data_IF_468346757894
#
_entry.id   IF_468346757894
#
_cell.length_a   1.000
_cell.length_b   1.000
_cell.length_c   1.000
_cell.angle_alpha   90.00
_cell.angle_beta   90.00
_cell.angle_gamma   90.00
#
_symmetry.space_group_name_H-M   'P 1'
#
loop_
_entity.id
_entity.type
_entity.pdbx_description
1 polymer ?
#
# COMPACT_ATOMS: atom_id res chain seq x y z
N UNK A 1 -19.25 7.43 -39.74
CA UNK A 1 -17.34 7.71 -40.52
C UNK A 1 -16.52 6.98 -39.75
N UNK A 2 -15.85 5.74 -39.44
CA UNK A 2 -15.16 4.99 -38.87
C UNK A 2 -13.71 5.62 -39.69
N UNK A 3 -12.91 6.41 -39.44
CA UNK A 3 -11.77 6.81 -39.94
C UNK A 3 -10.45 5.78 -39.52
N UNK A 4 -9.99 5.08 -40.89
CA UNK A 4 -8.92 3.79 -41.04
C UNK A 4 -7.64 4.35 -40.14
N UNK A 5 -7.81 5.72 -39.97
CA UNK A 5 -5.92 6.67 -39.76
C UNK A 5 -5.83 5.97 -37.78
N UNK A 6 -7.08 6.51 -37.57
CA UNK A 6 -6.86 6.20 -36.04
C UNK A 6 -6.48 4.96 -35.76
N UNK A 7 -7.22 3.81 -36.20
CA UNK A 7 -6.65 2.22 -36.45
C UNK A 7 -5.22 1.92 -36.79
N UNK A 8 -5.08 2.20 -37.23
CA UNK A 8 -3.72 2.36 -38.10
C UNK A 8 -2.36 2.50 -37.23
N UNK A 9 -2.50 4.24 -36.64
CA UNK A 9 -1.85 4.05 -35.08
C UNK A 9 -1.92 4.18 -34.34
N UNK A 10 -2.94 3.12 -33.69
CA UNK A 10 -3.71 2.08 -32.49
C UNK A 10 -2.21 1.09 -32.61
N UNK A 11 -2.15 0.37 -33.82
CA UNK A 11 -1.74 -0.65 -34.57
C UNK A 11 -0.40 -0.29 -34.30
N UNK A 12 0.51 0.66 -35.09
CA UNK A 12 1.83 1.00 -34.95
C UNK A 12 2.54 1.42 -33.41
N UNK A 13 1.91 1.71 -32.42
CA UNK A 13 2.26 2.00 -31.43
C UNK A 13 2.21 1.00 -30.68
N UNK A 14 1.15 -0.22 -30.87
CA UNK A 14 1.18 -1.68 -30.27
C UNK A 14 2.21 -2.37 -30.93
N UNK A 15 2.76 -2.38 -31.80
CA UNK A 15 4.10 -2.89 -32.77
C UNK A 15 5.64 -2.36 -31.56
N UNK A 16 5.41 -1.35 -31.51
CA UNK A 16 7.17 -0.62 -30.85
C UNK A 16 6.70 -0.86 -29.39
N UNK A 17 5.99 -0.83 -29.01
CA UNK A 17 6.30 -1.00 -27.61
C UNK A 17 6.18 -2.54 -26.93
N UNK A 18 5.85 -3.67 -27.69
CA UNK A 18 6.07 -5.32 -28.33
C UNK A 18 7.54 -5.42 -28.58
N UNK A 19 7.73 -4.69 -29.47
CA UNK A 19 8.84 -5.05 -30.08
C UNK A 19 10.82 -4.39 -28.73
N UNK A 20 9.82 -3.32 -28.39
CA UNK A 20 11.47 -2.92 -27.38
C UNK A 20 11.21 -3.92 -26.26
N UNK A 21 9.84 -4.36 -25.29
CA UNK A 21 9.82 -4.72 -24.17
C UNK A 21 9.38 -6.60 -24.33
N UNK A 22 9.41 -6.88 -25.27
CA UNK A 22 9.13 -8.50 -25.73
C UNK A 22 7.33 -8.79 -25.00
N UNK A 23 6.97 -9.43 -26.08
CA UNK A 23 5.59 -9.78 -25.99
C UNK A 23 4.86 -10.07 -24.64
N UNK A 24 5.45 -10.63 -23.27
CA UNK A 24 4.93 -11.23 -21.98
C UNK A 24 4.99 -9.72 -21.61
N UNK A 25 5.92 -9.17 -21.61
CA UNK A 25 5.93 -7.45 -20.65
C UNK A 25 5.15 -6.54 -21.35
N UNK A 26 4.98 -6.68 -22.75
CA UNK A 26 3.70 -5.79 -23.28
C UNK A 26 2.23 -6.24 -23.17
N UNK A 27 2.14 -7.56 -22.71
CA UNK A 27 0.55 -7.74 -22.68
C UNK A 27 0.51 -7.83 -20.89
N UNK A 28 1.73 -7.86 -20.06
CA UNK A 28 1.88 -7.98 -18.54
C UNK A 28 0.96 -5.96 -18.09
N UNK A 29 2.06 -5.16 -19.09
CA UNK A 29 1.43 -3.80 -18.98
C UNK A 29 0.63 -3.27 -19.82
N UNK A 30 -0.35 -3.89 -20.29
CA UNK A 30 -1.49 -3.51 -21.22
C UNK A 30 -2.58 -4.00 -20.02
N UNK A 31 -2.75 -5.61 -19.41
CA UNK A 31 -3.77 -5.85 -18.51
C UNK A 31 -3.34 -4.93 -16.89
N UNK A 32 -1.95 -4.54 -16.89
CA UNK A 32 -2.18 -3.97 -16.12
C UNK A 32 -2.16 -2.38 -16.01
N UNK A 33 -2.44 -1.54 -17.12
CA UNK A 33 -2.95 -0.31 -17.23
C UNK A 33 -4.32 -0.44 -17.33
N UNK A 34 -5.14 -1.11 -18.38
CA UNK A 34 -6.76 -1.26 -18.35
C UNK A 34 -7.28 -2.06 -16.99
N UNK A 35 -6.26 -2.23 -15.94
CA UNK A 35 -7.07 -2.68 -14.71
C UNK A 35 -6.48 -0.84 -13.64
N UNK A 36 -5.50 -0.58 -14.19
CA UNK A 36 -4.95 0.75 -13.23
C UNK A 36 -6.29 1.73 -13.55
N UNK A 37 -6.53 1.88 -14.81
CA UNK A 37 -6.98 3.06 -15.43
C UNK A 37 -8.57 2.90 -15.50
N UNK A 38 -9.10 1.90 -15.35
CA UNK A 38 -10.60 1.81 -14.89
C UNK A 38 -10.99 1.31 -13.29
N UNK A 39 -9.87 1.24 -12.60
CA UNK A 39 -10.28 1.64 -11.29
C UNK A 39 -9.97 2.86 -10.67
N UNK A 40 -9.61 3.61 -11.29
CA UNK A 40 -8.76 5.37 -10.94
C UNK A 40 -9.99 6.14 -11.59
N UNK A 41 -10.58 5.64 -13.20
CA UNK A 41 -11.43 6.09 -13.46
C UNK A 41 -12.74 6.48 -12.44
N UNK A 42 -13.00 5.09 -11.56
CA UNK A 42 -13.94 4.83 -10.35
C UNK A 42 -13.63 6.05 -9.34
N UNK A 43 -12.73 5.86 -9.01
CA UNK A 43 -12.00 6.41 -7.75
C UNK A 43 -12.17 7.96 -8.25
N UNK A 44 -11.59 8.46 -9.12
CA UNK A 44 -11.77 9.92 -9.56
C UNK A 44 -13.06 10.45 -9.70
N UNK A 45 -13.85 9.76 -10.65
CA UNK A 45 -15.95 10.44 -10.54
C UNK A 45 -15.83 9.86 -9.03
N UNK A 46 -16.11 9.24 -8.37
CA UNK A 46 -16.74 9.20 -7.27
C UNK A 46 -16.43 10.06 -6.54
N UNK A 47 -14.81 10.78 -6.00
CA UNK A 47 -13.95 11.52 -5.24
C UNK A 47 -14.57 13.11 -6.03
N UNK A 48 -14.93 13.20 -7.10
CA UNK A 48 -15.58 14.50 -7.90
C UNK A 48 -16.44 14.90 -7.40
N UNK A 49 -17.16 13.66 -7.29
CA UNK A 49 -18.68 13.79 -7.65
C UNK A 49 -18.92 14.16 -6.02
N UNK A 50 -18.13 13.27 -4.79
CA UNK A 50 -18.14 13.39 -3.67
C UNK A 50 -18.07 14.95 -3.17
N UNK A 51 -17.23 15.56 -3.97
CA UNK A 51 -17.05 17.41 -3.48
C UNK A 51 -17.89 18.11 -4.03
N UNK A 52 -18.42 17.68 -5.91
CA UNK A 52 -19.57 18.49 -5.89
C UNK A 52 -20.89 18.26 -5.14
N UNK A 53 -21.21 17.48 -4.52
CA UNK A 53 -22.34 17.00 -3.88
C UNK A 53 -22.53 16.90 -2.67
N UNK A 54 -21.07 17.33 -1.74
CA UNK A 54 -21.62 17.27 -0.53
C UNK A 54 -19.86 18.68 0.16
N UNK A 55 -19.47 19.18 -0.86
CA UNK A 55 -18.26 20.07 -1.13
C UNK A 55 -17.01 19.88 0.04
N UNK A 56 -16.32 20.85 0.37
CA UNK A 56 -14.72 20.24 0.39
C UNK A 56 -14.42 20.29 1.92
N UNK A 57 -15.78 19.74 2.96
CA UNK A 57 -15.42 19.60 4.20
C UNK A 57 -14.26 21.01 5.08
N UNK A 58 -14.32 21.98 5.19
CA UNK A 58 -13.69 22.93 5.34
C UNK A 58 -12.79 22.90 6.67
N UNK A 59 -13.89 22.96 7.49
CA UNK A 59 -13.83 22.95 8.69
C UNK A 59 -12.57 22.18 8.84
N UNK A 60 -12.98 20.73 8.69
CA UNK A 60 -11.86 19.59 9.09
C UNK A 60 -10.51 19.84 7.51
N UNK A 61 -10.75 19.92 6.58
CA UNK A 61 -9.63 20.96 5.70
C UNK A 61 -8.30 21.06 6.45
N UNK A 62 -9.09 22.13 6.71
CA UNK A 62 -8.33 23.41 7.60
C UNK A 62 -7.39 22.84 8.59
N UNK A 63 -7.68 21.53 9.74
CA UNK A 63 -7.08 21.42 10.54
C UNK A 63 -6.16 20.39 10.40
N UNK A 64 -6.49 19.46 9.00
CA UNK A 64 -5.65 18.58 8.41
C UNK A 64 -4.59 18.72 7.12
N UNK A 65 -4.29 19.67 6.76
CA UNK A 65 -3.91 20.70 5.43
C UNK A 65 -4.27 22.06 5.97
N UNK A 66 -3.12 22.32 6.83
CA UNK A 66 -3.35 23.57 6.84
C UNK A 66 -2.29 24.77 6.22
N UNK A 67 -1.99 24.29 5.74
CA UNK A 67 -0.62 24.65 4.39
C UNK A 67 -1.34 24.59 3.20
N UNK A 68 -2.71 23.94 2.64
CA UNK A 68 -3.42 24.09 1.88
C UNK A 68 -2.81 23.12 0.60
N UNK A 69 -1.48 22.14 1.14
CA UNK A 69 -0.77 21.44 0.17
C UNK A 69 -1.87 20.63 -1.26
N UNK A 70 -3.10 20.19 -0.77
CA UNK A 70 -3.82 19.90 -1.83
C UNK A 70 -4.86 20.46 -2.30
N UNK A 71 -4.42 21.72 -1.97
CA UNK A 71 -5.30 22.87 -3.22
C UNK A 71 -4.37 23.82 -3.60
N UNK A 72 -3.98 23.22 -4.38
CA UNK A 72 -2.56 24.21 -4.97
C UNK A 72 -2.83 25.21 -5.48
N UNK A 73 -3.86 25.17 -6.44
CA UNK A 73 -4.34 26.82 -7.57
C UNK A 73 -5.78 27.56 -6.70
N UNK A 74 -5.99 27.18 -5.47
CA UNK A 74 -7.04 27.76 -4.94
C UNK A 74 -8.34 27.62 -5.69
N UNK A 75 -8.21 26.99 -7.07
CA UNK A 75 -9.68 27.21 -8.07
C UNK A 75 -10.18 25.92 -8.04
N UNK A 76 -11.31 26.30 -7.19
CA UNK A 76 -12.06 25.14 -6.91
C UNK A 76 -12.37 23.78 -7.60
N UNK A 77 -12.74 24.10 -9.29
CA UNK A 77 -12.71 23.34 -10.47
C UNK A 77 -11.29 22.07 -10.28
N UNK A 78 -10.33 23.15 -10.55
CA UNK A 78 -8.90 22.30 -10.47
C UNK A 78 -8.90 21.73 -9.64
N UNK A 79 -9.05 22.30 -8.00
CA UNK A 79 -8.55 21.48 -7.28
C UNK A 79 -9.16 20.58 -7.02
N UNK A 80 -10.66 20.22 -7.10
CA UNK A 80 -11.62 19.34 -7.24
C UNK A 80 -10.84 17.76 -8.17
N UNK A 81 -10.53 18.37 -9.15
CA UNK A 81 -10.00 17.30 -9.69
C UNK A 81 -8.29 16.63 -9.14
N UNK A 82 -7.95 17.24 -8.62
CA UNK A 82 -6.42 16.34 -7.92
C UNK A 82 -7.04 15.95 -6.42
N UNK A 83 -8.08 16.21 -6.24
CA UNK A 83 -8.59 15.98 -4.60
C UNK A 83 -8.48 14.50 -4.11
N UNK A 84 -8.83 13.41 -5.43
CA UNK A 84 -9.04 12.04 -5.17
C UNK A 84 -7.86 11.74 -4.86
N UNK A 85 -6.26 12.51 -5.44
CA UNK A 85 -5.01 11.94 -4.68
C UNK A 85 -4.22 12.20 -4.42
N UNK A 86 -5.18 13.47 -3.20
CA UNK A 86 -4.19 14.24 -2.44
C UNK A 86 -5.48 14.62 -0.88
N UNK A 87 -5.47 13.65 -0.03
CA UNK A 87 -5.55 14.39 1.47
C UNK A 87 -4.44 13.37 2.55
N UNK A 88 -5.52 14.03 3.81
CA UNK A 88 -4.51 12.82 4.89
C UNK A 88 -2.84 13.21 4.77
N UNK A 89 -2.51 11.52 4.59
CA UNK A 89 -0.94 11.89 5.07
C UNK A 89 -0.22 12.61 3.33
N UNK A 90 -0.81 12.97 2.80
CA UNK A 90 -0.32 13.18 1.41
C UNK A 90 0.48 14.69 2.01
N UNK A 91 -0.03 15.36 2.92
CA UNK A 91 0.54 16.67 3.13
C UNK A 91 1.79 16.28 3.64
N UNK A 92 1.74 15.73 4.78
CA UNK A 92 2.94 15.12 5.10
C UNK A 92 4.26 15.35 4.31
N UNK A 93 3.74 14.33 3.00
CA UNK A 93 4.67 13.82 2.14
C UNK A 93 5.02 15.37 1.64
N UNK A 94 3.90 16.16 1.09
CA UNK A 94 4.11 17.37 0.36
C UNK A 94 5.57 18.16 0.90
N UNK A 95 4.91 18.56 1.86
CA UNK A 95 5.27 19.33 3.42
C UNK A 95 7.13 18.60 3.20
N UNK A 96 7.10 17.14 3.65
CA UNK A 96 8.61 17.28 3.35
C UNK A 96 9.36 17.32 2.20
N UNK A 97 9.12 17.20 1.18
CA UNK A 97 9.42 17.08 -0.25
C UNK A 97 9.67 18.57 -0.55
N UNK A 98 8.91 20.13 0.28
CA UNK A 98 9.48 20.83 -0.04
C UNK A 98 9.96 21.65 0.96
N UNK A 99 9.84 21.14 2.36
CA UNK A 99 10.49 22.18 3.29
C UNK A 99 11.74 21.45 4.02
N UNK A 100 11.40 20.05 3.86
CA UNK A 100 12.70 18.80 5.04
C UNK A 100 11.75 18.57 6.19
N UNK A 101 12.92 17.72 6.38
CA UNK A 101 12.76 17.47 8.17
C UNK A 101 12.76 18.78 8.88
N UNK A 102 12.46 19.05 10.45
CA UNK A 102 12.46 20.42 11.21
C UNK A 102 12.53 19.43 12.31
N UNK A 103 13.43 20.41 13.34
CA UNK A 103 13.26 19.70 14.74
C UNK A 103 11.81 20.81 15.43
N UNK A 104 11.54 21.73 14.96
CA UNK A 104 10.52 22.42 15.30
C UNK A 104 9.35 21.50 15.07
N UNK A 105 9.74 20.60 14.33
CA UNK A 105 8.27 19.68 13.49
C UNK A 105 8.44 18.75 13.82
N UNK A 106 8.87 17.84 14.84
CA UNK A 106 9.30 16.05 14.94
C UNK A 106 8.28 15.30 14.15
N UNK A 107 7.05 15.71 14.32
CA UNK A 107 6.03 14.87 13.46
C UNK A 107 6.59 14.26 12.19
N UNK A 108 6.85 15.16 11.51
CA UNK A 108 7.44 14.87 10.34
C UNK A 108 8.37 13.41 10.07
N UNK A 109 8.37 13.44 11.23
CA UNK A 109 9.98 11.95 11.82
C UNK A 109 9.26 10.81 11.45
N UNK A 110 7.90 11.04 11.51
CA UNK A 110 7.24 9.64 10.82
C UNK A 110 7.10 9.39 9.77
N UNK A 111 7.25 10.26 9.19
CA UNK A 111 7.19 9.71 7.32
C UNK A 111 8.54 9.64 6.53
N UNK A 112 8.83 8.46 5.74
CA UNK A 112 10.15 7.91 5.78
C UNK A 112 10.41 8.94 4.48
N UNK A 113 11.92 8.88 4.00
CA UNK A 113 12.36 9.74 3.41
C UNK A 113 12.70 9.72 2.23
N UNK A 114 12.58 8.63 1.20
CA UNK A 114 12.86 8.21 0.18
C UNK A 114 11.42 8.84 -0.85
N UNK A 115 10.05 8.73 0.07
CA UNK A 115 9.43 9.18 -1.07
C UNK A 115 8.74 10.61 -1.19
N UNK A 116 9.55 11.35 -0.10
CA UNK A 116 9.05 12.71 -0.39
C UNK A 116 10.35 13.44 -1.46
N UNK A 117 12.18 12.81 -1.39
CA UNK A 117 12.74 12.76 -1.84
C UNK A 117 12.43 12.80 -3.16
N UNK A 118 11.87 11.58 -3.77
CA UNK A 118 11.75 11.04 -5.57
C UNK A 118 10.48 12.24 -5.95
N UNK A 119 9.53 13.10 -4.88
CA UNK A 119 8.80 13.99 -5.39
C UNK A 119 9.37 14.99 -5.59
N UNK A 120 9.98 15.18 -4.61
CA UNK A 120 11.29 16.68 -4.70
C UNK A 120 12.02 16.82 -5.84
N UNK A 121 12.76 15.40 -6.58
CA UNK A 121 13.77 15.17 -7.42
C UNK A 121 12.54 15.83 -8.90
N UNK A 122 11.10 14.78 -8.46
CA UNK A 122 10.07 14.63 -10.41
C UNK A 122 9.75 16.30 -10.03
N UNK A 123 9.48 17.11 -9.06
CA UNK A 123 8.90 18.25 -9.05
C UNK A 123 10.02 19.04 -9.55
N UNK A 124 11.22 19.39 -9.36
CA UNK A 124 12.22 20.24 -10.34
C UNK A 124 11.68 20.34 -11.77
N UNK A 125 11.42 19.58 -12.98
CA UNK A 125 11.53 20.10 -13.70
C UNK A 125 10.13 20.22 -14.40
N UNK A 126 8.98 20.04 -13.32
CA UNK A 126 7.42 20.23 -13.72
C UNK A 126 7.94 21.86 -12.87
N UNK A 127 8.60 22.59 -12.64
CA UNK A 127 8.77 23.85 -12.44
C UNK A 127 8.50 23.97 -10.53
N UNK A 128 8.89 22.84 -10.36
CA UNK A 128 8.56 22.98 -8.57
C UNK A 128 6.97 22.31 -7.79
N UNK A 129 6.32 21.94 -8.61
CA UNK A 129 5.01 21.54 -9.14
C UNK A 129 4.99 20.17 -7.67
N UNK A 130 4.73 20.34 -6.49
CA UNK A 130 5.24 19.00 -5.81
C UNK A 130 4.00 17.98 -5.87
N UNK A 131 2.42 19.09 -5.84
CA UNK A 131 1.24 17.49 -6.38
C UNK A 131 1.20 16.69 -7.11
N UNK A 132 1.39 17.63 -8.83
CA UNK A 132 1.86 16.88 -9.96
C UNK A 132 2.60 15.65 -9.94
N UNK A 133 4.25 16.07 -9.07
CA UNK A 133 4.95 15.09 -9.16
C UNK A 133 4.41 13.73 -8.12
N UNK A 134 4.31 14.01 -7.07
CA UNK A 134 4.24 12.98 -6.31
C UNK A 134 2.83 12.17 -6.73
N UNK A 135 1.53 12.44 -7.91
CA UNK A 135 0.98 11.94 -8.50
C UNK A 135 1.72 10.58 -9.38
N UNK A 136 2.70 11.22 -10.28
CA UNK A 136 2.91 11.13 -11.50
C UNK A 136 3.76 9.64 -10.82
N UNK A 137 4.79 10.00 -9.55
CA UNK A 137 5.72 8.89 -8.74
C UNK A 137 4.76 7.86 -8.44
N UNK A 138 3.40 8.31 -7.83
CA UNK A 138 2.49 7.53 -6.91
C UNK A 138 2.20 6.55 -8.43
N UNK A 139 1.36 7.10 -9.52
CA UNK A 139 1.37 6.15 -10.64
C UNK A 139 1.86 5.34 -11.72
N UNK A 140 3.34 5.78 -11.62
CA UNK A 140 4.36 5.49 -12.22
C UNK A 140 4.94 3.61 -10.99
N UNK A 141 5.28 4.20 -10.54
CA UNK A 141 5.32 3.05 -9.21
C UNK A 141 4.01 2.16 -9.06
N UNK A 142 2.66 2.40 -9.35
CA UNK A 142 1.64 1.63 -9.40
C UNK A 142 1.31 0.87 -10.88
N UNK A 143 1.93 1.63 -11.73
CA UNK A 143 1.63 0.75 -13.31
C UNK A 143 2.97 -0.15 -12.84
N UNK A 144 4.56 -0.05 -12.59
CA UNK A 144 5.38 -0.68 -12.75
C UNK A 144 4.96 -1.95 -11.41
N UNK A 145 4.55 -1.98 -10.53
CA UNK A 145 3.67 -2.76 -9.69
C UNK A 145 3.36 -3.57 -10.38
N UNK A 146 1.91 -3.66 -10.46
CA UNK A 146 1.04 -3.80 -11.70
C UNK A 146 1.08 -4.63 -12.43
N UNK A 147 2.39 -4.53 -13.25
CA UNK A 147 2.48 -4.65 -14.24
C UNK A 147 4.05 -6.42 -14.08
N UNK A 148 4.94 -6.09 -13.00
CA UNK A 148 5.68 -6.58 -12.59
C UNK A 148 4.97 -8.56 -11.69
N UNK A 149 3.75 -7.94 -11.03
CA UNK A 149 3.09 -8.64 -10.98
C UNK A 149 2.39 -9.64 -11.55
N UNK A 150 1.73 -8.91 -12.61
CA UNK A 150 0.93 -9.51 -13.80
C UNK A 150 2.23 -10.48 -14.56
N UNK A 151 3.34 -9.83 -14.55
CA UNK A 151 4.32 -10.88 -15.58
C UNK A 151 5.13 -11.75 -14.50
N UNK A 152 5.22 -12.12 -12.98
CA UNK A 152 5.17 -12.68 -12.38
C UNK A 152 4.41 -14.47 -12.08
N UNK A 153 2.85 -13.35 -11.68
CA UNK A 153 2.13 -14.69 -11.77
C UNK A 153 1.51 -15.04 -13.21
N UNK A 154 1.56 -14.51 -14.28
CA UNK A 154 1.59 -15.57 -15.85
C UNK A 154 2.73 -16.78 -15.62
N UNK A 155 3.92 -15.75 -15.46
CA UNK A 155 4.69 -17.15 -15.47
C UNK A 155 4.80 -18.39 -14.84
N UNK A 156 4.08 -17.92 -14.13
CA UNK A 156 3.87 -18.98 -12.27
C UNK A 156 2.79 -19.93 -12.42
N UNK A 157 1.57 -18.94 -13.28
CA UNK A 157 0.20 -19.65 -12.94
C UNK A 157 -0.54 -19.15 -14.45
N UNK A 158 0.01 -18.84 -15.26
CA UNK A 158 -0.82 -18.31 -16.79
C UNK A 158 -1.39 -17.22 -16.70
N UNK A 159 -1.55 -16.74 -18.37
CA UNK A 159 -2.10 -15.16 -18.17
C UNK A 159 -3.60 -15.26 -17.42
N UNK A 160 -3.81 -15.29 -17.62
CA UNK A 160 -5.61 -15.19 -17.10
C UNK A 160 -5.38 -15.20 -15.78
N UNK A 161 -5.11 -15.85 -14.70
CA UNK A 161 -5.01 -16.17 -13.63
C UNK A 161 -4.11 -14.89 -13.14
N UNK A 162 -3.46 -14.54 -14.15
CA UNK A 162 -2.46 -12.79 -13.62
C UNK A 162 -2.87 -12.06 -13.93
N UNK A 163 -4.00 -11.79 -14.77
CA UNK A 163 -5.05 -11.10 -15.08
C UNK A 163 -5.96 -10.52 -14.31
N UNK A 164 -6.75 -11.53 -13.33
CA UNK A 164 -7.48 -11.61 -12.29
C UNK A 164 -6.62 -11.09 -11.36
N UNK A 165 -5.56 -11.44 -10.60
CA UNK A 165 -4.85 -11.07 -9.73
C UNK A 165 -4.69 -9.44 -9.43
N UNK A 166 -4.01 -9.18 -10.62
CA UNK A 166 -3.88 -7.99 -11.16
C UNK A 166 -4.89 -6.54 -10.69
N UNK A 167 -6.33 -7.38 -11.68
CA UNK A 167 -7.73 -6.50 -11.79
C UNK A 167 -8.28 -6.78 -9.90
N UNK A 168 -7.93 -7.60 -9.11
CA UNK A 168 -8.12 -7.55 -7.84
C UNK A 168 -6.63 -6.61 -7.14
N UNK A 169 -5.73 -6.31 -7.04
CA UNK A 169 -5.00 -5.62 -6.82
C UNK A 169 -5.54 -4.14 -7.00
N UNK A 170 -5.70 -3.99 -8.33
CA UNK A 170 -6.22 -2.21 -8.53
C UNK A 170 -7.55 -2.51 -7.74
N UNK A 171 -8.24 -3.29 -7.67
CA UNK A 171 -10.11 -2.69 -6.97
C UNK A 171 -10.03 -2.84 -5.49
N UNK A 172 -9.40 -3.62 -4.96
CA UNK A 172 -9.65 -3.62 -3.46
C UNK A 172 -9.54 -2.17 -2.89
N UNK A 173 -10.53 -2.02 -1.78
CA UNK A 173 -11.26 -0.56 -1.46
C UNK A 173 -9.55 0.26 -0.75
N UNK A 174 -8.31 -0.13 -0.14
CA UNK A 174 -7.26 0.79 -0.24
C UNK A 174 -6.77 1.00 -1.22
N UNK A 175 -6.76 0.25 -2.43
CA UNK A 175 -5.86 0.68 -3.58
C UNK A 175 -5.85 1.98 -4.24
N UNK A 176 -7.16 2.80 -3.43
CA UNK A 176 -6.53 4.41 -3.88
C UNK A 176 -5.45 4.61 -3.38
N UNK A 177 -4.67 4.31 -2.32
CA UNK A 177 -3.33 4.73 -2.17
C UNK A 177 -2.71 4.21 -3.13
N UNK A 178 -2.79 3.56 -4.17
CA UNK A 178 -1.73 3.39 -5.15
C UNK A 178 -1.84 4.82 -6.30
N UNK A 179 -2.85 5.37 -5.93
CA UNK A 179 -2.53 6.56 -7.19
C UNK A 179 -2.80 7.83 -5.88
N UNK A 180 -3.16 7.95 -5.05
CA UNK A 180 -2.77 9.23 -4.29
C UNK A 180 -1.14 9.26 -3.78
N UNK A 181 -0.83 10.69 -3.09
CA UNK A 181 0.43 10.87 -3.02
C UNK A 181 1.05 10.52 -1.66
N UNK A 182 1.37 8.95 -1.81
CA UNK A 182 1.51 7.86 -0.80
C UNK A 182 2.94 7.20 -1.08
N UNK A 183 3.08 6.41 -0.05
CA UNK A 183 4.56 5.26 -0.26
C UNK A 183 3.81 4.42 -0.98
N UNK A 184 2.39 3.77 -0.68
CA UNK A 184 2.70 2.64 -1.09
C UNK A 184 2.55 2.34 -2.21
N UNK A 185 2.64 2.81 -3.08
CA UNK A 185 2.63 1.96 -4.65
C UNK A 185 4.62 1.81 -5.15
N UNK A 186 5.05 2.83 -4.29
CA UNK A 186 6.58 2.79 -4.20
C UNK A 186 7.21 1.34 -3.51
N UNK A 187 6.38 1.31 -2.10
CA UNK A 187 6.76 0.68 -1.77
C UNK A 187 6.70 -1.62 -1.99
N UNK A 188 5.48 -1.27 -2.51
CA UNK A 188 4.47 -2.58 -3.39
C UNK A 188 5.40 -2.69 -4.46
N UNK A 189 6.20 -2.27 -5.12
CA UNK A 189 7.04 -1.89 -6.38
C UNK A 189 8.68 -2.56 -6.08
N UNK A 190 9.01 -1.86 -4.43
CA UNK A 190 10.25 -2.19 -4.01
C UNK A 190 10.17 -4.00 -3.73
N UNK A 191 9.19 -4.00 -2.72
CA UNK A 191 9.06 -5.34 -2.02
C UNK A 191 8.50 -6.31 -3.01
N UNK A 192 8.36 -6.33 -3.97
CA UNK A 192 7.61 -7.18 -4.88
C UNK A 192 9.26 -7.49 -5.60
N UNK A 193 9.62 -6.20 -6.00
CA UNK A 193 11.21 -6.34 -7.27
C UNK A 193 12.06 -7.11 -5.93
N UNK A 194 12.52 -7.01 -5.39
CA UNK A 194 13.20 -7.68 -3.94
C UNK A 194 12.92 -9.53 -4.20
N UNK A 195 11.77 -9.33 -3.50
CA UNK A 195 11.44 -10.91 -3.47
C UNK A 195 11.51 -11.91 -5.32
N UNK A 196 10.91 -10.98 -5.79
CA UNK A 196 11.30 -11.67 -7.22
C UNK A 196 12.58 -11.62 -7.78
N UNK A 197 13.75 -10.63 -7.22
CA UNK A 197 15.37 -10.68 -7.64
C UNK A 197 15.73 -11.77 -6.99
N UNK A 198 15.09 -12.37 -4.84
CA UNK A 198 15.78 -13.28 -4.44
C UNK A 198 15.09 -14.34 -4.84
N UNK A 199 14.06 -14.79 -5.80
CA UNK A 199 14.14 -15.82 -6.43
C UNK A 199 14.53 -16.91 -7.82
N UNK A 200 15.00 -15.26 -8.05
CA UNK A 200 16.11 -15.29 -9.70
C UNK A 200 17.49 -15.63 -9.02
N UNK A 201 17.95 -15.87 -8.09
CA UNK A 201 18.76 -15.49 -7.15
C UNK A 201 19.91 -14.62 -7.03
N UNK A 202 19.29 -13.50 -7.83
CA UNK A 202 20.09 -12.26 -7.55
C UNK A 202 19.97 -11.36 -6.07
N UNK A 203 20.76 -11.90 -4.92
CA UNK A 203 20.57 -11.84 -4.03
C UNK A 203 21.09 -10.31 -3.98
N UNK A 204 21.82 -9.82 -4.50
CA UNK A 204 22.49 -7.61 -4.34
C UNK A 204 21.40 -7.25 -4.53
N UNK A 205 20.71 -7.81 -6.12
CA UNK A 205 19.91 -6.53 -6.30
C UNK A 205 18.23 -6.85 -5.35
N UNK A 206 18.01 -7.82 -4.18
CA UNK A 206 16.84 -8.41 -3.92
C UNK A 206 17.01 -6.93 -2.54
N UNK A 207 18.54 -7.16 -1.70
CA UNK A 207 19.34 -6.71 -0.76
C UNK A 207 19.50 -5.25 -0.96
N UNK A 208 19.60 -4.57 -2.07
CA UNK A 208 19.35 -3.17 -2.48
C UNK A 208 18.15 -2.80 -2.70
N UNK A 209 17.47 -3.67 -3.31
CA UNK A 209 15.94 -2.98 -3.36
C UNK A 209 14.77 -3.06 -1.65
N UNK A 210 15.69 -3.64 -1.26
CA UNK A 210 15.07 -4.24 0.49
C UNK A 210 15.38 -3.04 0.88
N UNK A 211 16.58 -2.72 1.35
CA UNK A 211 17.13 -1.54 1.70
C UNK A 211 16.91 0.23 1.12
N UNK A 212 16.27 0.11 0.54
CA UNK A 212 15.53 1.19 -0.58
C UNK A 212 14.38 1.33 -0.05
N UNK A 213 13.71 -0.09 0.08
CA UNK A 213 12.19 -0.26 0.31
C UNK A 213 12.44 0.08 2.11
N UNK A 214 13.53 -0.11 3.18
CA UNK A 214 13.56 -0.01 4.36
C UNK A 214 13.42 1.51 4.89
N UNK A 215 13.86 2.39 3.31
CA UNK A 215 13.77 3.86 3.71
C UNK A 215 12.65 4.55 3.01
N UNK A 216 11.72 3.65 2.60
CA UNK A 216 10.60 4.37 2.31
C UNK A 216 9.65 3.80 3.37
N UNK A 217 9.49 3.43 4.60
CA UNK A 217 8.20 2.85 5.21
C UNK A 217 8.74 2.14 6.16
N UNK A 218 8.69 2.14 7.43
CA UNK A 218 9.02 1.47 8.65
C UNK A 218 9.38 0.00 8.77
N UNK A 219 7.98 -0.32 8.16
CA UNK A 219 7.63 -2.67 7.97
C UNK A 219 8.51 -2.68 6.67
N UNK A 220 9.01 -2.10 6.02
CA UNK A 220 10.06 -2.37 4.91
C UNK A 220 11.66 -2.67 5.60
N UNK A 221 12.07 -2.73 6.89
CA UNK A 221 13.21 -2.98 7.51
C UNK A 221 12.61 -4.93 7.43
N UNK A 222 11.49 -4.97 7.86
CA UNK A 222 11.00 -6.54 8.09
C UNK A 222 11.19 -7.39 6.84
N UNK A 223 11.10 -6.60 5.56
CA UNK A 223 11.38 -7.85 4.04
C UNK A 223 12.53 -8.34 4.41
N UNK A 224 13.71 -8.17 5.62
CA UNK A 224 14.92 -9.35 5.51
C UNK A 224 14.46 -10.55 5.69
N UNK A 225 12.76 -10.66 6.55
CA UNK A 225 12.57 -11.78 7.13
C UNK A 225 12.03 -12.59 6.06
N UNK A 226 11.24 -12.27 4.91
CA UNK A 226 10.81 -13.45 3.63
C UNK A 226 12.59 -13.34 2.91
N UNK A 227 13.22 -12.39 2.78
CA UNK A 227 14.70 -12.70 1.66
C UNK A 227 15.46 -13.68 2.64
N UNK A 228 15.28 -13.83 4.16
CA UNK A 228 16.50 -14.92 4.83
C UNK A 228 15.30 -16.02 4.85
N UNK A 229 13.68 -16.24 4.66
CA UNK A 229 12.66 -17.52 4.38
C UNK A 229 13.24 -17.57 2.72
N UNK A 230 13.14 -17.10 1.74
CA UNK A 230 13.56 -17.49 0.34
C UNK A 230 14.88 -18.08 0.68
N UNK A 231 16.25 -17.16 1.27
CA UNK A 231 17.17 -17.73 1.09
C UNK A 231 17.49 -19.35 1.79
N UNK A 232 16.99 -19.65 2.43
CA UNK A 232 16.78 -20.66 3.28
C UNK A 232 16.05 -22.09 3.14
N UNK A 233 14.86 -21.76 2.66
CA UNK A 233 13.80 -22.62 2.21
C UNK A 233 13.39 -22.27 0.74
N UNK A 234 13.76 -21.50 0.17
CA UNK A 234 13.01 -20.71 -1.42
C UNK A 234 13.84 -22.17 -2.34
N UNK A 235 12.92 -21.82 -3.39
CA UNK A 235 13.30 -23.06 -4.31
C UNK A 235 14.67 -22.32 -5.45
N UNK A 236 15.71 -22.43 -5.50
CA UNK A 236 16.91 -21.88 -6.43
C UNK A 236 16.62 -22.91 -7.56
N UNK A 237 16.48 -21.74 -8.81
CA UNK A 237 15.96 -22.04 -10.17
C UNK A 237 14.71 -22.78 -10.17
N UNK A 238 14.39 -23.22 -11.20
CA UNK A 238 12.86 -23.70 -12.07
C UNK A 238 12.06 -24.27 -11.12
N UNK A 239 10.56 -23.95 -10.99
CA UNK A 239 9.51 -24.49 -10.76
C UNK A 239 9.15 -25.05 -9.60
N UNK A 240 8.15 -25.13 -9.02
CA UNK A 240 7.01 -26.24 -8.07
C UNK A 240 6.99 -25.31 -6.41
N UNK A 241 6.04 -24.67 -6.13
CA UNK A 241 5.48 -24.21 -4.79
C UNK A 241 5.25 -25.39 -3.63
N UNK A 242 5.34 -25.98 -3.38
CA UNK A 242 5.27 -27.13 -2.03
C UNK A 242 5.71 -26.30 -1.14
N UNK A 243 4.57 -26.38 0.03
CA UNK A 243 5.27 -26.34 1.50
C UNK A 243 6.52 -27.07 1.53
N UNK A 244 7.42 -26.82 2.62
CA UNK A 244 8.78 -27.90 3.22
C UNK A 244 8.27 -28.86 3.72
N UNK A 245 8.29 -30.15 3.55
CA UNK A 245 7.55 -31.60 4.37
C UNK A 245 8.52 -31.54 5.70
N UNK A 246 9.78 -30.50 6.07
CA UNK A 246 10.32 -30.54 7.18
C UNK A 246 10.80 -29.21 6.97
N UNK A 247 9.88 -27.87 7.57
CA UNK A 247 9.72 -26.28 7.47
C UNK A 247 11.16 -26.22 8.44
N UNK A 248 11.87 -27.03 9.30
CA UNK A 248 13.08 -26.82 10.61
C UNK A 248 14.14 -26.79 10.03
N UNK A 249 14.15 -27.40 8.80
CA UNK A 249 15.97 -28.09 8.25
C UNK A 249 15.63 -26.79 6.70
N UNK A 250 16.76 -26.02 6.55
CA UNK A 250 17.00 -25.40 5.61
C UNK A 250 17.26 -25.92 4.61
N UNK A 251 17.15 -25.88 3.59
CA UNK A 251 17.48 -26.68 2.38
C UNK A 251 18.46 -26.06 1.54
N UNK A 252 19.17 -25.20 1.85
CA UNK A 252 20.37 -24.58 1.19
C UNK A 252 21.57 -24.12 2.80
N UNK A 253 22.48 -24.48 1.93
CA UNK A 253 23.63 -23.82 2.69
C UNK A 253 24.20 -22.39 2.72
N UNK A 254 24.31 -21.53 3.63
CA UNK A 254 25.07 -20.40 3.95
C UNK A 254 26.45 -20.00 2.85
N UNK A 255 26.19 -18.74 2.45
CA UNK A 255 26.76 -18.68 1.05
C UNK A 255 27.57 -16.99 1.39
N UNK A 256 28.42 -16.41 1.04
CA UNK A 256 28.58 -15.58 1.13
C UNK A 256 27.85 -13.81 0.56
N UNK A 257 26.56 -14.61 -0.55
CA UNK A 257 25.09 -13.51 -1.17
C UNK A 257 24.83 -13.53 -0.18
N UNK A 258 24.65 -14.13 0.95
CA UNK A 258 23.52 -14.22 1.94
C UNK A 258 23.81 -12.72 2.82
N UNK A 259 24.94 -12.41 2.91
CA UNK A 259 25.43 -10.54 3.47
C UNK A 259 24.58 -9.62 2.79
N UNK A 260 24.25 -9.41 1.76
CA UNK A 260 23.38 -8.75 0.92
C UNK A 260 21.97 -8.73 1.48
N UNK A 261 21.69 -9.05 2.29
CA UNK A 261 20.29 -9.38 2.98
C UNK A 261 20.97 -8.44 4.34
N UNK A 262 21.61 -8.74 4.54
CA UNK A 262 22.01 -7.77 5.55
C UNK A 262 22.05 -5.77 5.60
N UNK A 263 21.45 -5.36 4.30
CA UNK A 263 21.70 -4.20 3.52
C UNK A 263 20.70 -3.61 4.35
N UNK A 264 19.22 -4.73 4.23
CA UNK A 264 17.99 -4.24 4.57
C UNK A 264 18.11 -3.63 5.44
N UNK A 265 18.59 -3.41 6.54
CA UNK A 265 18.42 -2.74 8.46
C UNK A 265 19.00 -1.25 7.57
N UNK A 266 20.30 -1.43 7.02
CA UNK A 266 20.86 -0.27 6.30
C UNK A 266 20.14 0.98 6.11
N UNK A 267 19.23 0.88 5.39
CA UNK A 267 18.09 1.54 4.76
C UNK A 267 17.47 2.88 5.64
N UNK A 268 16.58 1.92 6.89
CA UNK A 268 16.62 2.27 7.94
C UNK A 268 17.21 2.74 9.29
N UNK A 269 18.72 2.56 8.93
CA UNK A 269 19.36 3.13 9.96
C UNK A 269 20.40 4.13 9.24
N UNK A 270 20.25 4.08 7.84
CA UNK A 270 20.60 5.71 6.92
C UNK A 270 19.37 6.94 7.61
N UNK A 271 18.41 6.36 7.53
CA UNK A 271 17.00 7.18 7.85
C UNK A 271 17.48 7.33 9.46
N UNK A 272 17.76 7.16 10.48
CA UNK A 272 17.99 7.31 11.59
C UNK A 272 19.00 8.66 11.71
N UNK A 273 20.57 8.02 10.69
CA UNK A 273 21.56 8.83 11.46
C UNK A 273 21.30 10.66 10.26
N UNK A 274 20.15 10.32 9.10
CA UNK A 274 20.16 10.98 8.35
C UNK A 274 18.92 12.21 9.74
N UNK A 275 18.12 11.73 10.28
CA UNK A 275 17.29 12.40 11.80
C UNK A 275 18.27 13.27 12.53
N UNK A 276 18.89 12.42 13.20
CA UNK A 276 20.22 12.65 13.50
C UNK A 276 20.97 14.04 13.89
N UNK A 277 21.29 13.93 12.56
CA UNK A 277 21.92 14.92 11.78
C UNK A 277 21.08 16.40 11.28
N UNK A 278 19.87 15.90 10.61
CA UNK A 278 19.09 16.89 10.51
C UNK A 278 17.91 17.86 11.89
N UNK A 279 17.83 16.79 12.75
CA UNK A 279 16.84 17.06 13.60
C UNK A 279 17.56 16.98 15.04
N UNK A 280 18.51 16.54 15.31
CA UNK A 280 19.26 16.33 16.78
C UNK A 280 18.68 15.00 17.28
N UNK A 281 18.18 14.26 16.43
CA UNK A 281 17.07 13.33 17.20
C UNK A 281 16.64 11.77 15.89
N UNK A 282 18.13 10.72 16.01
CA UNK A 282 17.54 9.94 15.27
C UNK A 282 17.20 8.97 15.55
N UNK A 283 16.02 8.88 16.35
CA UNK A 283 15.07 8.16 17.34
C UNK A 283 13.61 8.61 16.95
N UNK A 284 13.84 9.85 16.49
CA UNK A 284 12.43 10.25 15.43
C UNK A 284 11.45 9.99 14.94
N UNK A 285 11.81 9.09 14.21
CA UNK A 285 10.49 8.52 13.42
C UNK A 285 10.17 7.56 14.23
N UNK A 286 10.68 6.93 15.68
CA UNK A 286 10.12 6.02 16.41
C UNK A 286 9.42 6.82 17.28
N UNK A 287 9.87 7.73 18.20
CA UNK A 287 9.34 8.84 19.52
C UNK A 287 7.89 9.42 18.34
N UNK A 288 8.06 9.77 17.20
CA UNK A 288 7.43 10.58 16.45
C UNK A 288 5.68 9.64 16.17
N UNK A 289 5.46 8.37 16.23
CA UNK A 289 4.46 7.25 16.94
C UNK A 289 4.35 7.84 17.38
N UNK A 290 4.04 8.43 18.62
CA UNK A 290 4.02 8.66 19.97
C UNK A 290 2.05 9.71 19.21
N UNK A 291 2.97 10.70 18.50
CA UNK A 291 2.16 11.46 18.23
C UNK A 291 0.47 11.16 17.65
N UNK A 292 0.24 10.04 17.49
CA UNK A 292 -0.71 8.89 16.97
C UNK A 292 -1.14 8.29 17.99
N UNK A 293 -0.91 8.10 19.32
CA UNK A 293 -1.00 7.17 20.46
C UNK A 293 -0.45 6.20 20.12
N UNK A 294 0.43 5.84 19.24
CA UNK A 294 0.97 4.27 19.24
C UNK A 294 1.94 3.69 19.94
N UNK A 295 1.39 2.65 20.70
CA UNK A 295 2.30 2.09 21.44
C UNK A 295 2.53 0.59 21.25
N UNK A 296 3.95 -0.12 21.34
CA UNK A 296 4.22 -1.48 21.55
C UNK A 296 3.07 -2.46 22.13
N UNK A 297 2.51 -3.41 21.04
CA UNK A 297 1.72 -4.73 22.19
C UNK A 297 2.21 -5.99 21.24
N UNK A 298 2.44 -7.05 21.29
CA UNK A 298 2.02 -8.13 20.52
C UNK A 298 0.69 -7.88 19.52
N UNK A 299 1.15 -9.01 18.36
CA UNK A 299 -0.58 -8.67 17.39
C UNK A 299 -1.22 -9.50 18.20
N UNK A 300 -1.61 -10.64 19.28
CA UNK A 300 -2.21 -10.64 20.10
C UNK A 300 -3.05 -9.54 20.48
N UNK A 301 -2.02 -9.26 21.10
CA UNK A 301 -2.73 -7.64 22.34
C UNK A 301 -3.18 -6.80 21.44
N UNK A 302 -2.69 -6.45 20.18
CA UNK A 302 -3.54 -5.69 19.39
C UNK A 302 -5.06 -5.86 19.29
N UNK A 303 -5.12 -7.47 18.97
CA UNK A 303 -6.27 -7.99 18.36
C UNK A 303 -7.32 -7.84 19.61
N UNK A 304 -7.07 -8.23 20.72
CA UNK A 304 -7.77 -8.62 21.71
C UNK A 304 -7.90 -6.30 22.50
N UNK A 305 -6.94 -5.94 22.33
CA UNK A 305 -7.50 -4.23 22.34
C UNK A 305 -8.18 -4.16 21.17
N UNK A 306 -8.15 -4.47 20.41
CA UNK A 306 -9.42 -4.27 19.33
C UNK A 306 -10.74 -4.97 19.24
N UNK A 307 -10.78 -6.28 19.93
CA UNK A 307 -12.11 -6.64 20.01
C UNK A 307 -12.80 -5.59 21.68
N UNK A 308 -11.60 -5.50 22.39
CA UNK A 308 -11.94 -4.59 23.82
C UNK A 308 -12.52 -3.44 23.18
N UNK A 309 -12.03 -2.60 22.27
CA UNK A 309 -13.20 -1.34 22.08
C UNK A 309 -14.10 -1.37 21.51
N UNK A 310 -14.32 -2.73 20.49
CA UNK A 310 -15.74 -3.04 20.08
C UNK A 310 -16.93 -3.34 20.88
N UNK A 311 -16.55 -4.12 22.31
CA UNK A 311 -17.31 -4.36 22.90
C UNK A 311 -17.14 -3.32 24.44
N UNK A 312 -16.79 -2.53 24.70
CA UNK A 312 -16.64 -1.45 25.31
C UNK A 312 -17.46 -0.45 24.27
N UNK A 313 -17.85 0.18 23.19
CA UNK A 313 -18.66 0.80 22.66
C UNK A 313 -19.94 0.21 22.16
N UNK A 314 -20.54 -0.99 22.26
CA UNK A 314 -21.01 -1.88 21.92
C UNK A 314 -22.16 -1.44 23.71
N UNK A 315 -21.31 -1.68 24.42
CA UNK A 315 -21.85 -1.06 26.19
C UNK A 315 -21.98 0.17 26.15
N UNK A 316 -21.46 1.00 25.93
CA UNK A 316 -21.93 2.50 25.98
C UNK A 316 -23.23 2.72 25.20
N UNK A 317 -23.25 1.96 24.14
CA UNK A 317 -24.39 1.75 23.58
C UNK A 317 -25.65 1.84 23.76
N UNK A 318 -25.74 0.27 24.85
CA UNK A 318 -26.50 -0.02 25.20
C UNK A 318 -27.03 0.08 26.44
N UNK A 319 -25.99 1.59 27.00
CA UNK A 319 -25.87 2.13 28.44
C UNK A 319 -25.83 1.48 29.46
N UNK A 320 -24.73 0.08 29.09
CA UNK A 320 -24.20 -0.78 30.06
C UNK A 320 -23.44 -0.38 31.30
N UNK A 321 -22.35 0.14 30.57
CA UNK A 321 -20.88 1.07 31.00
C UNK A 321 -20.55 2.60 29.97
N UNK A 322 -19.65 2.91 30.86
CA UNK A 322 -19.31 4.05 30.08
C UNK A 322 -17.41 4.09 30.03
N UNK A 323 -17.29 2.95 28.45
CA UNK A 323 -15.24 2.64 28.66
C UNK A 323 -14.53 3.33 28.04
N UNK A 324 -15.01 4.29 27.34
CA UNK A 324 -14.22 4.94 25.86
C UNK A 324 -14.76 6.18 25.39
N UNK A 325 -13.97 6.99 25.99
CA UNK A 325 -14.33 8.38 25.26
C UNK A 325 -13.98 8.68 24.11
N UNK A 326 -15.15 8.81 23.15
CA UNK A 326 -15.13 9.30 21.83
C UNK A 326 -14.11 10.69 21.81
N UNK A 327 -13.37 10.48 20.67
CA UNK A 327 -12.91 11.98 20.27
C UNK A 327 -13.77 13.07 19.85
N UNK A 328 -13.57 14.03 20.34
CA UNK A 328 -14.69 15.03 20.05
C UNK A 328 -14.94 15.22 18.63
N UNK A 329 -16.63 15.54 18.47
CA UNK A 329 -17.15 15.34 17.18
C UNK A 329 -17.63 13.64 16.81
N UNK A 330 -17.38 12.79 17.15
CA UNK A 330 -17.32 11.38 16.94
C UNK A 330 -19.02 11.00 17.10
N UNK A 331 -19.43 10.60 16.12
CA UNK A 331 -20.99 9.71 16.14
C UNK A 331 -20.50 8.31 16.58
N UNK A 332 -21.28 7.83 18.05
CA UNK A 332 -21.01 6.72 18.54
C UNK A 332 -21.01 5.57 17.56
N UNK A 333 -22.31 5.68 16.82
CA UNK A 333 -22.79 4.55 15.94
C UNK A 333 -21.88 4.30 14.71
N UNK A 334 -21.38 5.53 14.03
CA UNK A 334 -20.42 5.69 13.01
C UNK A 334 -18.75 5.09 13.83
N UNK A 335 -18.19 5.21 15.18
CA UNK A 335 -17.25 4.82 15.56
C UNK A 335 -17.59 3.20 15.76
N UNK A 336 -18.46 2.83 16.47
CA UNK A 336 -18.73 1.25 16.11
C UNK A 336 -18.60 0.70 14.96
N UNK A 337 -19.27 0.97 13.97
CA UNK A 337 -19.52 0.36 12.48
C UNK A 337 -17.82 0.41 12.70
N UNK A 338 -17.10 1.27 12.21
CA UNK A 338 -15.98 1.77 11.46
C UNK A 338 -14.83 0.18 12.34
N UNK A 339 -15.07 0.19 13.46
CA UNK A 339 -14.51 -0.41 14.19
C UNK A 339 -14.77 -2.47 13.88
N UNK A 340 -16.17 -2.22 13.60
CA UNK A 340 -16.41 -3.87 13.31
C UNK A 340 -15.91 -4.12 12.13
N UNK A 341 -16.16 -3.17 10.84
CA UNK A 341 -15.60 -3.00 9.70
C UNK A 341 -14.36 -3.62 9.70
N UNK A 342 -13.38 -2.64 10.52
CA UNK A 342 -11.92 -3.27 10.57
C UNK A 342 -11.84 -4.55 11.01
N UNK A 343 -12.02 -4.92 12.24
CA UNK A 343 -12.38 -6.31 12.44
C UNK A 343 -12.90 -7.49 11.83
N UNK A 344 -13.79 -7.48 11.01
CA UNK A 344 -14.10 -8.01 9.74
C UNK A 344 -13.05 -8.54 8.77
N UNK A 345 -12.66 -6.50 8.54
CA UNK A 345 -11.35 -6.78 7.43
C UNK A 345 -9.77 -7.79 8.04
N UNK A 346 -9.74 -7.57 9.49
CA UNK A 346 -8.36 -8.50 9.95
C UNK A 346 -8.84 -10.29 9.82
N UNK A 347 -10.29 -10.10 9.88
CA UNK A 347 -11.11 -12.02 9.91
C UNK A 347 -10.52 -12.48 8.42
N UNK A 348 -11.30 -11.46 7.34
CA UNK A 348 -11.23 -11.50 6.46
C UNK A 348 -9.80 -11.98 5.63
N UNK A 349 -8.54 -11.38 6.03
CA UNK A 349 -6.84 -11.35 6.10
C UNK A 349 -6.73 -12.45 6.66
N UNK A 350 -7.13 -13.00 7.49
CA UNK A 350 -6.85 -14.05 8.49
C UNK A 350 -6.95 -15.54 7.34
N UNK A 351 -8.74 -15.55 6.80
CA UNK A 351 -9.28 -16.16 6.42
C UNK A 351 -8.15 -16.37 4.95
N UNK A 352 -7.86 -15.38 4.36
CA UNK A 352 -6.75 -15.51 3.01
C UNK A 352 -5.86 -16.47 3.47
N UNK A 353 -5.12 -15.47 4.32
CA UNK A 353 -3.87 -16.19 4.82
C UNK A 353 -3.81 -17.62 5.02
N UNK A 354 -4.82 -18.12 5.82
CA UNK A 354 -5.27 -19.58 5.14
C UNK A 354 -5.46 -20.41 4.90
N UNK A 355 -6.07 -19.58 4.04
CA UNK A 355 -6.79 -20.36 2.29
C UNK A 355 -5.12 -20.38 1.76
N UNK A 356 -4.96 -19.05 1.58
CA UNK A 356 -3.74 -19.08 0.28
C UNK A 356 -2.09 -19.99 1.06
N UNK A 357 -1.96 -20.32 2.19
CA UNK A 357 -0.88 -21.39 2.76
C UNK A 357 -0.68 -22.53 1.78
N UNK A 358 0.48 -22.33 1.04
CA UNK A 358 0.99 -23.49 0.57
C UNK A 358 0.36 -23.23 -0.69
N UNK A 359 -0.55 -22.18 -1.30
CA UNK A 359 -0.37 -21.63 -2.84
C UNK A 359 0.41 -20.65 -3.27
N UNK A 360 0.93 -20.27 -2.53
CA UNK A 360 1.94 -19.00 -2.88
C UNK A 360 3.80 -19.28 -2.42
N UNK A 361 4.27 -18.89 -2.85
CA UNK A 361 5.88 -19.10 -2.18
C UNK A 361 5.77 -18.93 -0.29
N UNK A 362 6.55 -19.56 0.65
CA UNK A 362 6.29 -19.53 1.50
C UNK A 362 7.11 -18.23 1.77
N UNK A 363 7.96 -17.55 1.55
CA UNK A 363 8.44 -16.19 1.56
C UNK A 363 7.12 -15.31 0.96
N UNK A 364 6.39 -15.78 0.30
CA UNK A 364 5.37 -14.36 0.17
C UNK A 364 4.33 -14.54 1.16
N UNK A 365 4.10 -15.81 1.52
CA UNK A 365 3.25 -16.36 2.43
C UNK A 365 3.68 -15.71 3.97
N UNK A 366 4.82 -15.92 4.53
CA UNK A 366 5.22 -15.31 5.46
C UNK A 366 5.37 -13.71 5.65
N UNK A 367 5.68 -13.41 4.14
CA UNK A 367 5.66 -11.18 3.91
C UNK A 367 4.08 -11.10 4.26
N UNK A 368 3.34 -11.33 3.84
CA UNK A 368 1.65 -11.57 4.19
C UNK A 368 1.17 -11.60 5.53
N UNK A 369 1.71 -12.65 6.62
CA UNK A 369 2.08 -12.79 7.86
C UNK A 369 2.13 -11.66 8.66
N UNK A 370 3.39 -11.12 8.32
CA UNK A 370 4.54 -9.61 9.25
C UNK A 370 3.54 -9.05 8.58
N UNK A 371 3.23 -8.48 7.23
CA UNK A 371 2.33 -7.23 6.97
C UNK A 371 0.59 -7.05 7.74
N UNK A 372 0.32 -8.11 8.29
CA UNK A 372 -0.90 -8.31 9.09
C UNK A 372 -0.15 -8.12 10.56
N UNK A 373 0.61 -8.72 10.91
CA UNK A 373 1.42 -8.91 12.11
C UNK A 373 1.87 -7.15 12.41
N UNK A 374 2.07 -6.85 11.67
CA UNK A 374 3.24 -5.65 12.50
C UNK A 374 2.06 -4.15 12.78
N UNK A 375 1.14 -4.21 12.35
CA UNK A 375 0.43 -3.06 12.23
C UNK A 375 -0.82 -3.80 13.64
N UNK A 376 -1.10 -4.65 13.70
CA UNK A 376 -1.47 -5.46 14.79
C UNK A 376 -0.20 -5.34 15.96
N UNK A 377 0.62 -5.01 16.34
CA UNK A 377 1.99 -4.80 17.29
C UNK A 377 2.14 -3.71 17.69
N UNK A 378 1.38 -2.60 17.05
CA UNK A 378 1.75 -1.62 17.25
C UNK A 378 0.56 -0.48 16.79
N UNK A 379 -0.84 -0.63 17.82
CA UNK A 379 -2.06 -0.17 17.32
C UNK A 379 -2.08 1.16 18.25
N UNK A 380 -3.13 2.26 17.65
CA UNK A 380 -2.94 3.68 18.62
C UNK A 380 -4.30 2.91 19.79
N UNK A 381 -4.28 3.53 21.15
CA UNK A 381 -4.87 3.60 21.59
C UNK A 381 -6.26 3.67 21.78
N UNK A 382 -6.47 4.39 21.53
CA UNK A 382 -8.16 4.93 20.90
C UNK A 382 -8.74 4.06 19.85
N UNK A 383 -7.84 3.55 18.56
CA UNK A 383 -8.29 3.33 17.51
C UNK A 383 -6.99 1.84 17.02
N UNK A 384 -7.21 1.08 18.01
CA UNK A 384 -6.38 -0.12 17.90
C UNK A 384 -5.84 -0.66 16.60
N UNK A 385 -7.08 -0.78 15.41
CA UNK A 385 -7.36 -1.15 14.08
C UNK A 385 -6.87 0.14 13.07
N UNK A 386 -6.68 1.28 13.58
CA UNK A 386 -6.37 2.84 12.77
C UNK A 386 -5.51 2.41 11.08
N UNK A 387 -5.60 3.09 10.00
CA UNK A 387 -5.00 2.32 9.15
C UNK A 387 -4.50 0.82 8.43
N UNK A 388 -5.28 -0.12 9.02
CA UNK A 388 -5.08 -1.14 9.14
C UNK A 388 -5.18 -1.74 7.63
N UNK A 389 -5.75 -1.61 7.26
CA UNK A 389 -6.48 -2.14 5.71
C UNK A 389 -5.01 -1.68 4.75
N UNK A 390 -5.00 -0.17 4.98
CA UNK A 390 -3.92 0.19 4.38
C UNK A 390 -2.34 -0.13 4.71
N UNK A 391 -2.15 -0.17 5.66
CA UNK A 391 -1.34 -0.94 5.95
C UNK A 391 -0.73 -2.63 5.47
N UNK A 392 -1.56 -3.46 5.68
CA UNK A 392 -1.87 -4.75 5.13
C UNK A 392 -1.71 -4.52 3.52
N UNK A 393 -2.04 -3.80 3.38
CA UNK A 393 -2.40 -3.20 1.43
C UNK A 393 -0.76 -3.15 0.93
N UNK A 394 0.34 -2.47 1.47
CA UNK A 394 1.21 -2.51 1.56
C UNK A 394 1.93 -3.59 1.41
N UNK A 395 1.40 -4.70 1.83
CA UNK A 395 2.18 -5.84 1.23
C UNK A 395 1.35 -7.36 0.25
N UNK A 396 1.50 -7.06 -1.12
CA UNK A 396 0.96 -7.39 -1.94
C UNK A 396 0.47 -8.85 -1.80
N UNK A 397 1.16 -9.76 -0.35
CA UNK A 397 0.47 -11.28 -1.04
C UNK A 397 -0.83 -11.40 -0.58
N UNK A 398 -1.60 -10.63 0.82
CA UNK A 398 -2.52 -10.71 0.77
C UNK A 398 -3.71 -10.51 -0.49
N UNK A 399 -2.98 -9.70 -1.40
CA UNK A 399 -3.97 -9.43 -2.80
C UNK A 399 -4.03 -10.49 -3.77
N UNK A 400 -2.44 -11.11 -3.52
CA UNK A 400 -2.47 -12.48 -4.43
C UNK A 400 -3.24 -13.34 -4.51
N UNK A 401 -2.95 -13.41 -3.03
CA UNK A 401 -4.35 -15.13 -2.26
C UNK A 401 -5.47 -14.85 -2.90
N UNK A 402 -6.28 -13.59 -2.18
CA UNK A 402 -7.28 -13.11 -2.83
C UNK A 402 -7.32 -13.52 -4.40
N UNK A 403 -6.75 -12.86 -5.33
CA UNK A 403 -6.75 -12.85 -6.61
C UNK A 403 -6.45 -14.00 -6.93
N UNK A 404 -5.71 -15.17 -6.76
CA UNK A 404 -6.35 -16.65 -6.89
C UNK A 404 -7.36 -17.14 -6.46
N UNK A 405 -7.83 -16.71 -5.39
CA UNK A 405 -9.18 -17.20 -4.88
C UNK A 405 -10.33 -16.53 -5.84
N UNK A 406 -10.13 -15.74 -5.86
CA UNK A 406 -11.21 -14.75 -7.08
C UNK A 406 -10.99 -15.78 -8.53
N UNK A 407 -10.19 -15.86 -9.12
CA UNK A 407 -9.82 -16.75 -10.28
C UNK A 407 -10.45 -18.63 -10.34
N UNK A 408 -10.08 -18.73 -8.75
CA UNK A 408 -10.64 -20.16 -8.92
C UNK A 408 -12.04 -20.42 -9.21
N UNK A 409 -13.07 -19.41 -8.59
CA UNK A 409 -14.32 -19.34 -8.77
C UNK A 409 -14.72 -18.97 -10.13
N UNK A 410 -13.81 -18.80 -11.26
CA UNK A 410 -15.01 -18.91 -12.56
C UNK A 410 -15.51 -17.21 -12.48
N UNK A 411 -16.02 -17.09 -13.92
CA UNK A 411 -16.87 -15.79 -14.34
C UNK A 411 -18.07 -15.95 -13.07
N UNK A 412 -18.74 -17.16 -12.41
CA UNK A 412 -19.71 -16.91 -11.60
C UNK A 412 -19.35 -15.97 -10.77
N UNK A 413 -17.93 -15.76 -10.17
CA UNK A 413 -17.37 -15.60 -9.08
C UNK A 413 -17.25 -14.29 -9.12
N UNK A 414 -16.09 -13.76 -10.27
CA UNK A 414 -16.01 -12.76 -10.66
C UNK A 414 -17.03 -11.41 -11.28
N UNK A 415 -18.15 -12.26 -11.67
CA UNK A 415 -19.65 -11.64 -11.61
C UNK A 415 -20.04 -10.27 -11.18
N UNK A 416 -19.98 -10.66 -9.40
CA UNK A 416 -19.87 -10.16 -7.99
C UNK A 416 -19.08 -9.58 -7.42
N UNK A 417 -17.83 -9.99 -7.58
CA UNK A 417 -16.72 -9.73 -6.54
C UNK A 417 -16.18 -8.17 -7.52
N UNK A 418 -16.30 -8.49 -8.92
CA UNK A 418 -15.69 -7.31 -9.27
C UNK A 418 -16.26 -5.92 -8.79
N UNK A 419 -17.57 -5.68 -9.58
CA UNK A 419 -18.62 -4.56 -8.87
C UNK A 419 -18.07 -4.51 -7.42
N UNK A 420 -18.39 -5.18 -6.67
CA UNK A 420 -18.61 -5.44 -5.14
C UNK A 420 -17.22 -4.74 -4.60
N UNK A 421 -15.76 -4.99 -5.21
CA UNK A 421 -14.64 -4.18 -4.90
C UNK A 421 -14.89 -3.01 -5.52
N UNK A 422 -15.06 -2.72 -6.72
CA UNK A 422 -14.51 -1.04 -7.28
C UNK A 422 -15.95 0.16 -6.64
N UNK A 423 -17.08 -1.36 -6.47
CA UNK A 423 -18.14 -0.25 -5.40
C UNK A 423 -18.04 -0.21 -4.09
N UNK A 424 -17.11 -0.75 -3.34
CA UNK A 424 -16.42 -0.41 -1.71
C UNK A 424 -15.50 0.52 -2.23
N UNK A 425 -14.61 0.36 -3.48
CA UNK A 425 -13.40 1.44 -3.55
C UNK A 425 -14.27 2.99 -3.58
N UNK A 426 -15.06 2.97 -4.50
CA UNK A 426 -15.82 4.08 -4.89
C UNK A 426 -16.01 4.97 -3.34
N UNK A 427 -16.74 4.06 -2.42
CA UNK A 427 -17.20 4.41 -1.23
C UNK A 427 -15.87 5.15 -0.15
N UNK A 428 -14.97 4.31 -0.29
CA UNK A 428 -13.59 4.63 0.23
C UNK A 428 -13.42 5.80 -0.71
N UNK A 429 -13.23 6.17 -1.53
CA UNK A 429 -13.25 7.71 -2.58
C UNK A 429 -13.71 8.69 -1.73
N UNK A 430 -14.64 8.40 -1.77
CA UNK A 430 -15.91 9.50 -0.97
C UNK A 430 -15.14 9.92 0.85
N UNK A 431 -15.30 8.54 1.35
CA UNK A 431 -14.72 9.00 2.74
C UNK A 431 -13.38 9.69 2.63
N UNK A 432 -12.44 9.40 1.82
CA UNK A 432 -10.99 10.07 1.49
C UNK A 432 -11.48 11.48 0.89
N UNK A 433 -12.20 11.75 0.12
CA UNK A 433 -11.85 13.65 -0.41
C UNK A 433 -12.83 14.30 0.70
N UNK A 434 -13.62 13.65 1.38
CA UNK A 434 -14.54 14.42 2.56
C UNK A 434 -14.09 14.66 3.95
N UNK A 435 -12.38 14.49 4.11
CA UNK A 435 -11.93 13.88 5.40
C UNK A 435 -12.78 13.24 6.17
N UNK A 436 -13.35 12.38 5.84
CA UNK A 436 -14.24 11.51 6.70
C UNK A 436 -12.61 10.30 6.59
N UNK A 437 -12.80 9.96 7.82
CA UNK A 437 -11.09 9.23 8.04
C UNK A 437 -12.09 7.33 7.60
N UNK A 438 -10.98 7.31 6.20
CA UNK A 438 -11.12 6.10 5.52
C UNK A 438 -10.19 4.96 6.46
N UNK A 439 -10.46 3.94 6.79
CA UNK A 439 -9.93 3.16 7.42
C UNK A 439 -8.59 2.54 6.82
#
# INVERSE_FOLDING_TARGET
MNDPSARTASRAGRGVVAEALGPEWALALREAASAFLLSRAVVWIAGVLAIVLFGWAESRGARLDPLWACRPTGTAGVDALVAPGCRWDSTWYLEIAGGGYSPTDPARSAFFPLYPLLVSVVSAPLGGALLPAGLLVSWSCALGFLTLLHHTVARARGAATASTVVKVAAYVPPAIFLSAVYTEALFLLLSLGALVAARRDRWMLAGILGAIGASCRSIGILIAIPLAVEYLWGRRGRGETRLVDRWWRPRHALRPDVLWIGLVPLGFLAYAAFLGVATGDPMGAVRAQGDWERHFLTPIGGLLAAVGVVVGRIGDLAGLWYMAPLAPGQVPALALTRDVVLLLFVGAALAVLWWGRGRVPVSWWIWGVVSLAYPLSVPSFQQPLMSLPRFTMACFPIVVMLGLWAHRGGAKRWRWLAPTLLGLQAAWAVLFVTWTWAP
#
